data_IF_628767447413
#
_entry.id   IF_628767447413
#
_cell.length_a   1.000
_cell.length_b   1.000
_cell.length_c   1.000
_cell.angle_alpha   90.00
_cell.angle_beta   90.00
_cell.angle_gamma   90.00
#
_symmetry.space_group_name_H-M   'P 1'
#
loop_
_entity.id
_entity.type
_entity.pdbx_description
1 polymer ?
#
# COMPACT_ATOMS: atom_id res chain seq x y z
N UNK A 1 42.51 24.47 8.44
CA UNK A 1 42.10 23.66 7.46
C UNK A 1 41.29 21.89 7.70
N UNK A 2 42.38 21.48 8.32
CA UNK A 2 42.12 20.38 9.09
C UNK A 2 39.93 20.04 9.89
N UNK A 3 39.72 20.97 10.42
CA UNK A 3 38.79 20.48 11.28
C UNK A 3 37.30 20.21 10.03
N UNK A 4 37.36 21.29 9.33
CA UNK A 4 35.98 21.13 7.94
C UNK A 4 36.21 19.40 7.25
N UNK A 5 37.63 18.96 6.81
CA UNK A 5 37.34 17.49 6.65
C UNK A 5 36.68 16.89 7.74
N UNK A 6 36.83 16.47 8.97
CA UNK A 6 36.60 15.61 9.75
C UNK A 6 34.88 15.61 9.99
N UNK A 7 34.62 17.46 9.97
CA UNK A 7 33.43 17.89 10.50
C UNK A 7 32.42 17.32 8.79
N UNK A 8 32.80 17.05 7.80
CA UNK A 8 32.15 16.63 6.56
C UNK A 8 32.31 14.87 6.38
N UNK A 9 33.40 14.60 6.98
CA UNK A 9 33.73 12.80 6.81
C UNK A 9 32.69 12.58 7.92
N UNK A 10 32.22 13.24 9.28
CA UNK A 10 31.24 12.66 10.66
C UNK A 10 30.09 13.01 9.94
N UNK A 11 29.62 14.08 8.81
CA UNK A 11 28.30 14.58 8.67
C UNK A 11 27.54 13.02 7.30
N UNK A 12 28.64 12.60 6.47
CA UNK A 12 28.57 11.64 5.23
C UNK A 12 28.24 10.33 6.20
N UNK A 13 29.11 10.54 7.09
CA UNK A 13 28.90 8.73 7.84
C UNK A 13 28.21 8.96 8.84
N UNK A 14 27.34 9.90 9.24
CA UNK A 14 25.99 9.82 9.80
C UNK A 14 25.03 10.01 9.03
N UNK A 15 25.00 10.66 8.10
CA UNK A 15 23.76 10.71 7.31
C UNK A 15 24.11 8.60 6.19
N UNK A 16 24.96 8.49 5.90
CA UNK A 16 25.14 7.15 5.83
C UNK A 16 24.22 5.92 6.39
N UNK A 17 24.92 6.27 7.64
CA UNK A 17 24.33 5.61 8.75
C UNK A 17 23.24 5.62 8.82
N UNK A 18 22.42 6.65 8.96
CA UNK A 18 20.68 6.71 8.39
C UNK A 18 20.10 6.30 7.50
N UNK A 19 20.69 6.38 6.39
CA UNK A 19 19.99 5.81 5.32
C UNK A 19 20.15 4.45 4.84
N UNK A 20 21.21 4.04 5.54
CA UNK A 20 21.13 2.53 5.92
C UNK A 20 20.38 1.90 6.97
N UNK A 21 20.15 2.57 7.89
CA UNK A 21 19.19 1.92 9.21
C UNK A 21 17.74 2.14 8.24
N UNK A 22 17.39 2.87 7.46
CA UNK A 22 15.92 3.68 7.23
C UNK A 22 16.02 2.62 5.83
N UNK A 23 16.86 2.38 4.68
CA UNK A 23 16.83 1.44 3.88
C UNK A 23 16.37 -0.31 4.63
N UNK A 24 16.95 -0.18 5.20
CA UNK A 24 17.29 -1.81 6.71
C UNK A 24 16.26 -1.92 7.21
N UNK A 25 15.23 -0.94 7.36
CA UNK A 25 13.69 -0.69 8.30
C UNK A 25 12.69 -1.03 7.53
N UNK A 26 13.29 -0.25 6.20
CA UNK A 26 11.96 -0.85 4.81
C UNK A 26 12.53 -1.82 4.63
N UNK A 27 13.54 -2.33 4.40
CA UNK A 27 13.13 -3.80 4.05
C UNK A 27 12.74 -5.07 5.08
N UNK A 28 12.96 -4.87 6.08
CA UNK A 28 12.36 -5.77 7.03
C UNK A 28 11.18 -5.66 7.42
N UNK A 29 10.31 -4.29 7.43
CA UNK A 29 9.34 -4.29 7.19
C UNK A 29 8.35 -4.60 5.95
N UNK A 30 9.03 -4.91 4.91
CA UNK A 30 8.41 -5.28 3.64
C UNK A 30 8.54 -7.01 3.94
N UNK A 31 9.85 -7.79 4.70
CA UNK A 31 9.90 -8.73 4.47
C UNK A 31 8.62 -9.76 5.82
N UNK A 32 8.67 -8.44 6.80
CA UNK A 32 7.70 -8.80 7.67
C UNK A 32 6.12 -8.79 7.30
N UNK A 33 5.94 -8.17 6.72
CA UNK A 33 4.37 -7.91 5.75
C UNK A 33 4.22 -9.03 4.78
N UNK A 34 5.30 -9.75 3.89
CA UNK A 34 5.66 -10.60 2.96
C UNK A 34 5.73 -12.19 3.58
N UNK A 35 5.89 -12.20 5.15
CA UNK A 35 6.20 -13.31 5.63
C UNK A 35 4.90 -13.26 6.54
N UNK A 36 3.85 -12.68 6.67
CA UNK A 36 2.72 -12.67 7.84
C UNK A 36 1.64 -13.13 6.50
N UNK A 37 1.81 -12.30 5.71
CA UNK A 37 1.10 -12.70 4.08
C UNK A 37 1.72 -14.94 3.70
N UNK A 38 2.40 -14.86 3.85
CA UNK A 38 2.84 -16.05 3.48
C UNK A 38 2.18 -17.36 4.44
N UNK A 39 2.33 -17.15 6.08
CA UNK A 39 1.70 -17.27 6.80
C UNK A 39 0.25 -17.41 6.70
N UNK A 40 -0.73 -16.33 6.60
CA UNK A 40 -2.32 -16.30 6.01
C UNK A 40 -2.87 -17.17 5.19
N UNK A 41 -1.52 -17.31 3.68
CA UNK A 41 -2.35 -18.72 3.11
C UNK A 41 -1.91 -19.87 3.46
N UNK A 42 -1.02 -19.93 3.89
CA UNK A 42 -0.37 -21.43 4.53
C UNK A 42 -1.65 -21.82 5.43
N UNK A 43 -1.88 -21.01 6.39
CA UNK A 43 -3.40 -21.32 7.32
C UNK A 43 -4.54 -21.34 6.50
N UNK A 44 -5.08 -20.80 5.89
CA UNK A 44 -6.04 -20.81 5.14
C UNK A 44 -5.94 -22.23 4.05
N UNK A 45 -4.50 -22.75 3.09
CA UNK A 45 -4.35 -24.01 3.17
C UNK A 45 -4.42 -24.46 3.50
N UNK A 46 -4.17 -24.84 4.69
CA UNK A 46 -4.31 -25.99 5.84
C UNK A 46 -5.54 -26.57 6.32
N UNK A 47 -6.43 -25.36 6.18
CA UNK A 47 -8.06 -25.56 6.46
C UNK A 47 -8.57 -25.89 5.16
N UNK A 48 -8.28 -26.28 4.08
CA UNK A 48 -8.54 -26.84 3.02
C UNK A 48 -9.27 -28.27 3.11
N UNK A 49 -9.76 -28.77 2.43
CA UNK A 49 -10.33 -30.33 2.06
C UNK A 49 -9.17 -30.89 1.89
N UNK A 50 -9.23 -31.95 2.82
CA UNK A 50 -8.22 -33.66 2.78
C UNK A 50 -8.05 -34.11 1.31
N UNK A 51 -9.17 -33.93 0.66
CA UNK A 51 -9.55 -34.44 -0.41
C UNK A 51 -9.34 -33.98 -1.82
N UNK A 52 -8.60 -32.72 -1.66
CA UNK A 52 -8.21 -32.30 -3.14
C UNK A 52 -6.72 -31.41 -2.58
N UNK A 53 -5.66 -32.29 -3.51
CA UNK A 53 -4.62 -32.00 -3.30
C UNK A 53 -3.86 -30.73 -3.39
N UNK A 54 -2.66 -30.53 -2.12
CA UNK A 54 -2.36 -29.10 -1.80
C UNK A 54 -1.73 -28.63 -3.19
N UNK A 55 -2.36 -27.27 -3.28
CA UNK A 55 -1.79 -26.43 -4.58
C UNK A 55 -0.29 -26.11 -3.97
N UNK A 56 0.91 -26.22 -4.70
CA UNK A 56 2.12 -25.51 -3.90
C UNK A 56 2.09 -23.96 -3.40
N UNK A 57 2.82 -23.82 -2.98
CA UNK A 57 2.48 -22.36 -2.18
C UNK A 57 2.70 -21.09 -2.36
N UNK A 58 3.90 -21.24 -3.96
CA UNK A 58 4.07 -20.42 -4.54
C UNK A 58 2.56 -19.90 -5.37
N UNK A 59 1.52 -21.04 -5.84
CA UNK A 59 1.05 -20.84 -6.88
C UNK A 59 0.06 -20.63 -6.21
N UNK A 60 -0.13 -20.98 -4.54
CA UNK A 60 -1.74 -20.27 -3.30
C UNK A 60 -1.30 -18.94 -2.98
N UNK A 61 0.13 -18.29 -2.73
CA UNK A 61 0.58 -16.82 -2.48
C UNK A 61 0.10 -16.28 -3.70
N UNK A 62 0.95 -16.86 -4.85
CA UNK A 62 0.39 -15.73 -6.38
C UNK A 62 -1.53 -15.49 -6.38
N UNK A 63 -1.91 -16.52 -6.29
CA UNK A 63 -3.56 -16.06 -6.26
C UNK A 63 -3.97 -15.29 -5.13
N UNK A 64 -3.53 -15.51 -4.03
CA UNK A 64 -3.72 -14.42 -3.19
C UNK A 64 -3.34 -12.88 -2.97
N UNK A 65 -2.33 -13.09 -3.75
CA UNK A 65 -1.22 -11.98 -3.95
C UNK A 65 -1.94 -11.14 -5.23
N UNK A 66 -2.49 -11.51 -6.17
CA UNK A 66 -3.36 -11.05 -7.21
C UNK A 66 -4.63 -10.29 -6.57
N UNK A 67 -5.62 -10.75 -5.62
CA UNK A 67 -6.15 -10.06 -4.80
C UNK A 67 -5.96 -8.35 -4.43
N UNK A 68 -4.89 -8.51 -3.79
CA UNK A 68 -4.35 -6.88 -3.76
C UNK A 68 -4.20 -6.17 -4.80
N UNK A 69 -4.37 -6.90 -5.57
CA UNK A 69 -4.34 -5.81 -6.72
C UNK A 69 -5.22 -4.48 -6.84
N UNK A 70 -6.29 -4.81 -6.81
CA UNK A 70 -7.08 -3.59 -6.38
C UNK A 70 -7.30 -2.63 -5.01
N UNK A 71 -6.40 -3.12 -4.22
CA UNK A 71 -5.79 -1.70 -3.11
C UNK A 71 -4.77 -1.29 -4.06
N UNK A 72 -3.89 -1.90 -4.29
CA UNK A 72 -2.83 -1.00 -5.33
C UNK A 72 -3.55 0.00 -6.28
N UNK A 73 -4.21 -0.49 -6.77
CA UNK A 73 -5.46 0.94 -7.91
C UNK A 73 -5.88 1.87 -7.16
N UNK A 74 -6.46 1.45 -5.88
CA UNK A 74 -7.28 2.27 -5.11
C UNK A 74 -6.07 3.24 -4.68
N UNK A 75 -4.71 2.83 -4.13
CA UNK A 75 -4.18 3.77 -3.84
C UNK A 75 -3.02 4.80 -4.57
N UNK A 76 -3.10 4.16 -6.17
CA UNK A 76 -2.59 4.65 -6.78
C UNK A 76 -3.77 5.95 -7.48
N UNK A 77 -4.88 5.45 -7.35
CA UNK A 77 -5.97 6.79 -8.05
C UNK A 77 -5.63 7.98 -6.54
N UNK A 78 -5.72 7.40 -5.23
CA UNK A 78 -5.86 8.68 -4.54
C UNK A 78 -4.34 9.13 -4.13
N UNK A 79 -3.21 8.55 -4.71
CA UNK A 79 -2.00 9.25 -4.69
C UNK A 79 -1.70 10.07 -6.03
N UNK A 80 -1.72 9.93 -7.22
CA UNK A 80 -1.72 10.50 -8.29
C UNK A 80 -3.41 11.41 -9.12
N UNK A 81 -4.11 10.91 -7.98
CA UNK A 81 -5.44 11.57 -8.57
C UNK A 81 -5.26 13.18 -9.32
N UNK A 82 -4.16 13.98 -8.29
CA UNK A 82 -4.22 15.32 -9.09
C UNK A 82 -3.28 16.05 -9.91
N UNK A 83 -2.30 14.86 -9.90
CA UNK A 83 -1.34 14.92 -11.03
C UNK A 83 -1.64 14.77 -12.13
N UNK A 84 -2.61 13.86 -12.06
CA UNK A 84 -3.26 12.73 -13.38
C UNK A 84 -4.49 14.53 -14.00
N UNK A 85 -5.00 14.36 -13.16
CA UNK A 85 -5.88 15.97 -13.42
C UNK A 85 -5.21 17.01 -13.95
N UNK A 86 -4.15 17.19 -13.66
CA UNK A 86 -3.32 18.55 -13.73
C UNK A 86 -2.69 18.31 -15.21
N UNK A 87 -2.00 17.09 -15.42
CA UNK A 87 -1.95 16.54 -16.23
C UNK A 87 -2.50 16.64 -17.86
N UNK A 88 -3.79 16.37 -17.24
CA UNK A 88 -5.33 16.43 -18.41
C UNK A 88 -5.35 17.58 -18.66
N UNK A 89 -5.16 18.81 -17.76
CA UNK A 89 -5.43 20.38 -17.77
C UNK A 89 -4.54 20.79 -18.69
N UNK A 90 -3.23 20.09 -18.34
CA UNK A 90 -1.54 20.85 -19.14
C UNK A 90 -1.78 20.23 -20.29
N UNK A 91 -1.79 19.19 -20.88
CA UNK A 91 -2.08 18.39 -21.96
C UNK A 91 -2.06 19.79 -23.48
N UNK A 92 -3.21 20.60 -23.59
CA UNK A 92 -3.39 21.53 -24.45
C UNK A 92 -2.43 22.05 -24.40
N UNK A 93 -1.59 22.82 -23.72
CA UNK A 93 -0.68 24.03 -23.26
C UNK A 93 0.69 23.52 -23.98
N UNK A 94 0.96 21.76 -24.08
CA UNK A 94 1.91 20.82 -24.20
C UNK A 94 1.97 20.87 -25.70
N UNK A 95 0.98 21.10 -26.03
CA UNK A 95 0.57 20.28 -27.42
C UNK A 95 1.18 21.80 -28.25
N UNK A 96 0.50 22.81 -27.77
CA UNK A 96 1.04 23.88 -28.05
C UNK A 96 2.51 24.21 -28.08
N UNK A 97 3.39 24.52 -26.77
CA UNK A 97 4.35 24.86 -26.36
C UNK A 97 5.24 24.20 -25.43
N UNK A 98 5.94 22.61 -26.14
CA UNK A 98 6.36 21.66 -25.19
C UNK A 98 7.06 21.94 -23.98
N UNK A 99 7.92 23.37 -24.81
CA UNK A 99 9.17 23.49 -23.93
C UNK A 99 9.04 24.57 -22.68
N UNK A 100 8.65 25.40 -23.08
CA UNK A 100 8.08 26.42 -22.11
C UNK A 100 6.75 26.59 -21.56
N UNK A 101 5.84 25.88 -21.69
CA UNK A 101 4.51 25.48 -21.30
C UNK A 101 4.91 24.98 -19.93
N UNK A 102 3.85 26.07 -18.57
CA UNK A 102 3.49 25.75 -17.42
C UNK A 102 2.89 24.68 -17.09
N UNK A 103 2.46 24.37 -16.03
CA UNK A 103 1.72 23.18 -15.35
C UNK A 103 0.25 24.11 -15.13
N UNK A 104 -0.87 24.27 -15.18
CA UNK A 104 -1.86 24.85 -14.54
C UNK A 104 -2.39 24.72 -13.33
N UNK A 105 -2.45 25.95 -12.52
CA UNK A 105 -2.34 25.82 -11.10
C UNK A 105 -4.15 24.74 -11.04
N UNK A 106 -4.33 23.80 -10.04
CA UNK A 106 -5.78 23.46 -9.79
C UNK A 106 -6.73 23.81 -8.57
N UNK A 107 -6.20 25.24 -8.71
CA UNK A 107 -7.11 26.18 -7.49
C UNK A 107 -8.84 26.46 -7.73
N UNK A 108 -9.36 25.74 -9.00
CA UNK A 108 -10.61 25.19 -8.95
C UNK A 108 -11.06 24.22 -8.50
N UNK A 109 -10.33 23.45 -8.17
CA UNK A 109 -10.74 21.94 -7.67
C UNK A 109 -10.65 22.17 -5.74
N UNK A 110 -11.84 21.91 -5.24
CA UNK A 110 -11.73 22.12 -3.60
C UNK A 110 -11.55 20.79 -3.05
N UNK A 111 -10.21 21.27 -2.48
CA UNK A 111 -9.53 20.02 -1.50
C UNK A 111 -10.23 19.13 -1.07
N UNK A 112 -11.61 19.48 -0.52
CA UNK A 112 -12.77 18.10 0.25
C UNK A 112 -12.68 18.05 -0.99
N UNK A 113 -13.15 17.56 -2.62
CA UNK A 113 -13.39 16.94 -3.32
C UNK A 113 -12.32 15.45 -3.92
N UNK A 114 -10.98 16.14 -3.52
CA UNK A 114 -10.03 15.21 -4.03
C UNK A 114 -9.90 14.07 -2.04
N UNK A 115 -10.06 15.09 -1.27
CA UNK A 115 -10.06 14.10 -0.16
C UNK A 115 -10.92 12.94 0.08
N UNK A 116 -12.46 13.29 -0.64
CA UNK A 116 -13.53 12.45 -0.46
C UNK A 116 -13.19 11.23 -1.71
N UNK A 117 -12.96 11.36 -2.92
CA UNK A 117 -12.40 11.16 -4.08
C UNK A 117 -11.25 9.93 -3.78
N UNK A 118 -10.43 10.05 -3.28
CA UNK A 118 -8.83 9.49 -2.53
C UNK A 118 -9.64 8.54 -1.38
N UNK A 119 -9.91 8.89 -0.52
CA UNK A 119 -10.70 7.78 0.50
C UNK A 119 -11.47 6.94 0.14
N UNK A 120 -12.86 7.42 -1.23
CA UNK A 120 -13.41 6.64 -2.15
C UNK A 120 -12.49 5.52 -2.80
N UNK A 121 -11.49 6.15 -3.41
CA UNK A 121 -10.99 5.34 -4.00
C UNK A 121 -10.05 3.59 -3.19
N UNK A 122 -9.81 4.63 -1.88
CA UNK A 122 -9.00 3.48 -1.35
C UNK A 122 -10.29 2.46 -0.89
N UNK A 123 -11.08 2.72 0.01
CA UNK A 123 -11.86 2.51 0.09
C UNK A 123 -12.43 0.98 -0.79
N UNK A 124 -13.36 1.48 -1.98
CA UNK A 124 -13.02 0.82 -3.10
C UNK A 124 -12.47 -0.04 -3.67
N UNK A 125 -11.60 0.03 -3.23
CA UNK A 125 -10.42 -0.85 -3.42
C UNK A 125 -10.17 -2.29 -2.85
N UNK A 126 -10.28 -1.56 -1.25
CA UNK A 126 -10.56 -2.86 0.01
C UNK A 126 -11.19 -3.17 0.05
N UNK A 127 -12.43 -3.14 -0.25
CA UNK A 127 -13.91 -3.50 -0.57
C UNK A 127 -13.65 -4.96 -1.75
N UNK A 128 -13.07 -4.39 -3.23
CA UNK A 128 -13.22 -4.87 -3.76
C UNK A 128 -11.96 -6.56 -3.89
N UNK A 129 -10.77 -5.90 -2.78
CA UNK A 129 -9.64 -7.02 -2.43
C UNK A 129 -10.28 -7.78 -1.47
N UNK A 130 -11.24 -7.92 -0.74
CA UNK A 130 -12.01 -8.58 0.21
C UNK A 130 -12.72 -9.35 -0.62
N UNK A 131 -13.69 -8.99 -1.22
CA UNK A 131 -14.32 -9.60 -2.25
C UNK A 131 -13.80 -10.58 -3.07
N UNK A 132 -12.62 -10.42 -3.69
CA UNK A 132 -12.00 -11.17 -4.27
C UNK A 132 -11.40 -12.31 -3.82
N UNK A 133 -10.49 -11.85 -2.49
CA UNK A 133 -9.97 -12.94 -1.51
C UNK A 133 -11.12 -14.01 -1.23
N UNK A 134 -12.20 -13.31 -0.75
CA UNK A 134 -13.06 -14.69 -0.25
C UNK A 134 -14.27 -15.23 -1.27
N UNK A 135 -13.68 -15.01 -2.90
CA UNK A 135 -14.50 -15.61 -3.87
C UNK A 135 -13.49 -16.71 -4.17
N UNK A 136 -11.89 -16.20 -3.72
CA UNK A 136 -11.25 -17.46 -4.45
C UNK A 136 -10.83 -18.46 -3.07
N UNK A 137 -11.61 -18.19 -1.87
CA UNK A 137 -11.62 -18.68 -0.23
C UNK A 137 -12.82 -20.24 -0.91
N UNK A 138 -13.88 -19.37 -1.42
CA UNK A 138 -14.57 -20.04 -1.72
C UNK A 138 -14.91 -21.24 -2.39
N UNK A 139 -13.78 -20.68 -3.86
CA UNK A 139 -13.29 -21.97 -4.94
C UNK A 139 -12.38 -23.04 -4.39
N UNK A 140 -11.56 -22.89 -3.27
CA UNK A 140 -10.92 -23.58 -2.81
C UNK A 140 -11.24 -24.38 -2.04
N UNK A 141 -12.15 -23.84 -0.99
CA UNK A 141 -12.51 -24.59 0.51
C UNK A 141 -13.87 -24.89 0.39
N UNK A 142 -14.11 -26.22 0.17
CA UNK A 142 -15.56 -26.75 -0.51
C UNK A 142 -16.23 -27.34 0.75
N UNK A 143 -15.74 -27.23 2.03
CA UNK A 143 -16.43 -28.14 3.27
C UNK A 143 -16.59 -26.79 4.52
N UNK A 144 -15.46 -25.63 4.42
CA UNK A 144 -15.07 -24.14 5.55
C UNK A 144 -15.39 -23.18 4.92
N UNK A 145 -15.55 -22.82 3.36
CA UNK A 145 -14.98 -21.40 3.47
C UNK A 145 -14.99 -20.10 4.19
N UNK A 146 -16.04 -20.25 5.00
CA UNK A 146 -15.80 -18.73 6.24
C UNK A 146 -14.61 -19.33 7.01
N UNK A 147 -14.13 -20.34 7.32
CA UNK A 147 -13.18 -20.35 8.36
C UNK A 147 -11.93 -20.41 7.87
N UNK A 148 -12.04 -21.01 6.54
CA UNK A 148 -10.70 -21.07 5.47
C UNK A 148 -10.18 -19.44 5.69
N UNK A 149 -11.13 -18.80 4.95
CA UNK A 149 -11.45 -17.05 4.46
C UNK A 149 -10.52 -16.14 5.64
N UNK A 150 -11.00 -16.95 7.27
CA UNK A 150 -10.97 -15.97 8.21
C UNK A 150 -9.72 -15.14 8.60
N UNK A 151 -8.07 -16.21 8.34
CA UNK A 151 -7.10 -15.62 8.56
C UNK A 151 -6.15 -14.58 7.20
N UNK A 152 -6.89 -14.75 6.57
CA UNK A 152 -6.69 -13.41 5.36
C UNK A 152 -7.34 -12.25 5.56
N UNK A 153 -8.67 -12.20 6.24
CA UNK A 153 -9.36 -11.16 6.27
C UNK A 153 -9.11 -10.19 7.77
N UNK A 154 -8.58 -11.71 8.65
CA UNK A 154 -8.17 -10.94 10.02
C UNK A 154 -6.72 -9.93 9.24
N UNK A 155 -5.99 -10.42 8.76
CA UNK A 155 -4.81 -9.96 8.19
C UNK A 155 -4.99 -8.70 7.56
N UNK A 156 -5.79 -8.40 6.66
CA UNK A 156 -6.81 -7.68 5.74
C UNK A 156 -7.24 -6.28 6.58
N UNK A 157 -7.58 -6.74 7.93
CA UNK A 157 -8.06 -5.79 8.93
C UNK A 157 -7.24 -5.48 9.90
N UNK A 158 -5.96 -6.20 10.46
CA UNK A 158 -5.13 -5.86 11.32
C UNK A 158 -4.15 -4.64 10.32
N UNK A 159 -3.82 -5.10 8.99
CA UNK A 159 -2.67 -3.89 7.84
C UNK A 159 -4.02 -3.27 7.59
N UNK A 160 -4.98 -2.80 7.74
CA UNK A 160 -6.09 -1.59 8.14
C UNK A 160 -5.77 -1.04 8.95
N UNK A 161 -5.93 -1.31 10.29
CA UNK A 161 -5.94 -1.09 12.02
C UNK A 161 -4.97 0.05 11.84
N UNK A 162 -3.51 -1.13 11.52
CA UNK A 162 -2.44 -0.52 11.41
C UNK A 162 -1.83 0.56 10.70
N UNK A 163 -2.23 0.67 9.26
CA UNK A 163 -2.28 1.84 8.53
C UNK A 163 -2.78 3.26 9.17
N UNK A 164 -4.07 3.18 9.51
CA UNK A 164 -5.27 3.96 10.25
C UNK A 164 -3.95 4.41 11.53
N UNK A 165 -3.65 3.70 12.07
CA UNK A 165 -2.99 3.70 13.49
C UNK A 165 -2.00 5.00 13.26
N UNK A 166 -1.11 4.21 12.44
CA UNK A 166 0.10 4.93 11.77
C UNK A 166 -0.08 6.61 11.71
N UNK A 167 -0.92 6.49 10.65
CA UNK A 167 -1.23 7.71 10.15
C UNK A 167 -2.05 8.75 10.71
N UNK A 168 -2.59 8.55 12.44
CA UNK A 168 -3.28 9.25 13.41
C UNK A 168 -2.30 9.40 14.32
N UNK A 169 -1.07 8.61 14.40
CA UNK A 169 0.33 9.32 15.62
C UNK A 169 0.39 10.81 15.48
N UNK A 170 0.58 11.32 13.98
CA UNK A 170 1.02 13.10 14.40
C UNK A 170 0.16 14.26 14.72
N UNK A 171 -1.70 13.31 14.89
CA UNK A 171 -2.55 14.00 15.35
C UNK A 171 -2.59 14.36 16.93
N UNK A 172 -1.78 13.51 17.66
CA UNK A 172 -1.52 13.19 19.04
C UNK A 172 -0.59 14.26 19.81
N UNK A 173 0.24 15.06 19.06
CA UNK A 173 1.31 15.68 19.47
C UNK A 173 1.37 16.93 19.13
N UNK A 174 0.14 17.44 19.14
CA UNK A 174 -0.43 19.05 19.12
C UNK A 174 -0.54 19.38 20.95
N UNK A 175 0.34 20.10 21.40
CA UNK A 175 0.50 20.35 22.90
C UNK A 175 -0.54 21.72 23.23
N UNK A 176 -2.07 21.27 22.86
CA UNK A 176 -2.74 22.55 22.71
C UNK A 176 -2.84 22.89 24.63
N UNK A 177 -1.64 23.22 25.41
CA UNK A 177 -1.59 23.62 26.59
C UNK A 177 -0.18 24.20 26.54
#
# INVERSE_FOLDING_TARGET
MKPFAGALAGLLGSTGSVLAAETLGLLALWLAFLGAFSMATRLTGAMHDPEIEPRPLGTTVGAYAATLLPIAGGYLIAHYLTLLIQGIAWLPGLIVDPVTSVAPPLNWMPISAVWYLSVGAIVLGHVAAVVLAHRLALREAAIRPILAGLPLVVLMIGYTVLSLWIIAQPIALEPGS
#
